data_IF_984302765782
#
_entry.id   IF_984302765782
#
_cell.length_a   1.000
_cell.length_b   1.000
_cell.length_c   1.000
_cell.angle_alpha   90.00
_cell.angle_beta   90.00
_cell.angle_gamma   90.00
#
_symmetry.space_group_name_H-M   'P 1'
#
loop_
_entity.id
_entity.type
_entity.pdbx_description
1 polymer ?
#
# COMPACT_ATOMS: atom_id res chain seq x y z
N UNK A 1 13.87 -16.28 -6.52
CA UNK A 1 12.57 -15.98 -6.09
C UNK A 1 11.92 -14.41 -6.47
N UNK A 2 10.95 -14.21 -6.97
CA UNK A 2 10.05 -12.92 -7.12
C UNK A 2 9.77 -12.51 -5.71
N UNK A 3 9.99 -11.35 -5.49
CA UNK A 3 10.00 -10.26 -4.20
C UNK A 3 8.28 -10.10 -4.01
N UNK A 4 7.50 -10.43 -2.98
CA UNK A 4 6.46 -10.35 -3.01
C UNK A 4 5.68 -8.92 -2.25
N UNK A 5 4.61 -8.57 -2.59
CA UNK A 5 4.20 -7.29 -2.45
C UNK A 5 4.30 -6.72 -1.20
N UNK A 6 4.44 -8.01 -0.29
CA UNK A 6 3.94 -7.80 0.94
C UNK A 6 6.16 -7.43 1.54
N UNK A 7 7.07 -7.95 1.04
CA UNK A 7 8.38 -8.18 1.30
C UNK A 7 8.69 -6.26 0.45
N UNK A 8 7.83 -5.80 -0.30
CA UNK A 8 8.47 -4.48 -0.71
C UNK A 8 8.17 -3.62 0.14
N UNK A 9 6.79 -3.95 0.87
CA UNK A 9 6.37 -2.72 1.74
C UNK A 9 7.11 -2.99 3.36
N UNK A 10 7.62 -4.28 3.81
CA UNK A 10 8.39 -4.60 4.64
C UNK A 10 9.83 -4.26 4.51
N UNK A 11 10.45 -4.30 3.28
CA UNK A 11 11.69 -3.16 3.01
C UNK A 11 11.58 -2.06 3.38
N UNK A 12 10.57 -1.21 2.59
CA UNK A 12 10.70 0.46 2.64
C UNK A 12 10.03 0.22 3.83
N UNK A 13 9.66 -0.14 4.68
CA UNK A 13 9.32 -0.47 6.19
C UNK A 13 10.74 -0.10 7.44
N UNK A 14 11.55 -0.50 6.41
CA UNK A 14 12.74 -0.95 7.31
C UNK A 14 13.80 0.34 6.84
N UNK A 15 13.35 0.30 5.54
CA UNK A 15 14.47 1.89 5.08
C UNK A 15 13.92 3.28 5.74
N UNK A 16 12.51 3.24 5.74
CA UNK A 16 12.22 4.61 6.61
C UNK A 16 12.79 4.22 7.84
N UNK A 17 12.39 3.50 8.50
CA UNK A 17 12.48 3.05 10.32
C UNK A 17 14.30 3.62 10.15
N UNK A 18 14.95 2.96 9.73
CA UNK A 18 16.24 3.53 9.55
C UNK A 18 16.87 4.68 9.24
N UNK A 19 16.13 5.82 8.19
CA UNK A 19 15.89 7.10 7.77
C UNK A 19 15.65 8.30 9.17
N UNK A 20 14.24 7.37 9.87
CA UNK A 20 13.92 8.38 10.87
C UNK A 20 14.40 8.42 11.72
N UNK A 21 15.80 7.18 12.00
CA UNK A 21 16.43 7.29 13.36
C UNK A 21 17.68 7.61 13.01
N UNK A 22 18.18 8.74 11.93
CA UNK A 22 19.29 9.27 11.54
C UNK A 22 19.34 10.45 12.01
N UNK A 23 20.90 10.46 12.33
CA UNK A 23 21.48 12.05 12.63
C UNK A 23 21.03 13.29 12.30
N UNK A 24 21.07 12.30 10.65
CA UNK A 24 20.54 13.82 9.66
C UNK A 24 19.52 13.99 9.28
N UNK A 25 19.22 15.42 9.26
CA UNK A 25 18.05 16.20 9.53
C UNK A 25 17.47 15.56 8.00
N UNK A 26 18.32 15.61 6.89
CA UNK A 26 17.94 15.60 5.69
C UNK A 26 16.93 14.06 5.48
N UNK A 27 17.97 13.36 5.81
CA UNK A 27 17.16 11.53 5.89
C UNK A 27 16.29 11.62 7.18
N UNK A 28 15.97 11.89 8.12
CA UNK A 28 14.83 11.58 9.25
C UNK A 28 13.53 12.73 9.12
N UNK A 29 13.99 13.77 8.59
CA UNK A 29 12.93 15.09 8.52
C UNK A 29 11.64 14.44 7.29
N UNK A 30 11.91 13.87 6.48
CA UNK A 30 11.17 13.40 5.30
C UNK A 30 10.13 12.37 5.88
N UNK A 31 10.77 11.32 6.75
CA UNK A 31 9.77 10.58 7.30
C UNK A 31 9.50 10.96 8.38
N UNK A 32 9.51 11.37 9.31
CA UNK A 32 9.20 12.08 10.60
C UNK A 32 7.67 13.02 10.16
N UNK A 33 8.09 13.62 9.35
CA UNK A 33 6.90 14.33 8.28
C UNK A 33 5.42 13.64 8.36
N UNK A 34 6.25 13.12 7.83
CA UNK A 34 4.60 11.60 6.95
C UNK A 34 4.21 11.07 8.65
N UNK A 35 4.94 10.56 9.38
CA UNK A 35 4.87 10.03 10.62
C UNK A 35 3.31 10.51 11.31
N UNK A 36 3.83 12.46 11.53
CA UNK A 36 3.07 13.31 11.82
C UNK A 36 1.72 13.48 10.96
N UNK A 37 1.80 13.61 9.57
CA UNK A 37 0.71 13.50 8.87
C UNK A 37 -0.19 12.55 8.76
N UNK A 38 0.47 11.00 8.80
CA UNK A 38 -0.51 10.10 9.18
C UNK A 38 -1.22 9.72 10.20
N UNK A 39 -0.88 10.42 11.34
CA UNK A 39 -1.21 10.49 12.12
C UNK A 39 -0.36 9.05 12.94
N UNK A 40 0.40 8.56 12.95
CA UNK A 40 0.66 7.53 13.28
C UNK A 40 1.54 7.82 14.79
N UNK A 41 2.23 9.11 15.00
CA UNK A 41 2.74 9.43 16.13
C UNK A 41 2.13 10.64 16.41
N UNK A 42 1.07 10.83 17.09
CA UNK A 42 0.32 12.06 17.47
C UNK A 42 0.92 12.43 18.15
N UNK A 43 0.26 14.36 18.39
CA UNK A 43 0.73 14.99 19.74
C UNK A 43 1.79 15.10 19.98
N UNK A 44 2.59 15.36 18.68
CA UNK A 44 4.17 16.00 18.85
C UNK A 44 4.07 16.51 17.92
N UNK A 45 5.34 17.79 18.35
CA UNK A 45 5.37 18.88 16.67
C UNK A 45 7.13 17.89 16.38
N UNK A 46 7.06 18.29 15.04
CA UNK A 46 8.32 17.59 14.27
C UNK A 46 9.80 17.90 15.04
N UNK A 47 9.89 19.13 15.61
CA UNK A 47 10.95 19.25 16.44
C UNK A 47 11.06 18.31 17.51
N UNK A 48 10.05 17.85 18.56
CA UNK A 48 9.91 17.08 19.03
C UNK A 48 10.47 15.41 19.06
N UNK A 49 10.14 15.56 18.02
CA UNK A 49 9.77 13.92 17.33
C UNK A 49 11.16 13.57 16.54
N UNK A 50 11.71 14.72 16.47
CA UNK A 50 13.13 14.59 15.73
C UNK A 50 14.22 14.11 17.24
N UNK A 51 14.10 15.11 18.34
CA UNK A 51 14.64 14.69 19.46
C UNK A 51 14.19 13.74 19.70
N UNK A 52 13.20 12.86 19.69
CA UNK A 52 12.80 11.69 20.36
C UNK A 52 12.67 10.26 19.14
N UNK A 53 13.45 10.61 18.06
CA UNK A 53 13.01 10.12 16.99
C UNK A 53 13.60 8.27 17.38
N UNK A 54 14.35 8.06 18.52
CA UNK A 54 14.86 6.79 19.22
C UNK A 54 13.62 6.10 19.28
N UNK A 55 13.11 6.93 19.66
CA UNK A 55 11.28 6.05 20.36
C UNK A 55 10.47 5.67 19.17
N UNK A 56 10.74 5.82 17.39
CA UNK A 56 10.26 5.57 16.54
C UNK A 56 10.34 3.76 16.42
N UNK A 57 9.11 3.24 16.45
CA UNK A 57 9.26 1.79 15.72
C UNK A 57 9.04 0.88 14.60
N UNK A 58 9.21 0.52 14.36
CA UNK A 58 9.14 -0.66 13.10
C UNK A 58 7.17 -0.06 12.59
N UNK A 59 6.77 -0.67 13.86
CA UNK A 59 5.09 -0.57 13.55
C UNK A 59 4.39 0.57 13.74
N UNK A 60 5.64 1.63 14.44
CA UNK A 60 4.67 3.11 13.59
C UNK A 60 5.16 3.45 12.09
N UNK A 61 5.79 2.91 12.02
CA UNK A 61 6.11 2.89 10.28
C UNK A 61 5.42 2.21 9.31
N UNK A 62 5.31 1.18 9.92
CA UNK A 62 4.27 0.40 8.98
C UNK A 62 2.66 0.84 9.14
N UNK A 63 2.14 1.40 10.01
CA UNK A 63 1.15 1.95 10.57
C UNK A 63 0.90 3.25 9.60
N UNK A 64 1.98 3.56 9.51
CA UNK A 64 2.32 5.07 8.77
C UNK A 64 2.11 4.66 7.31
N UNK A 65 2.57 3.86 6.40
CA UNK A 65 2.05 3.05 5.30
C UNK A 65 0.91 2.67 5.24
N UNK A 66 0.40 1.50 6.00
CA UNK A 66 -0.79 1.43 6.16
C UNK A 66 -2.13 3.06 5.93
N UNK A 67 -1.82 3.65 6.59
CA UNK A 67 -2.73 4.86 6.73
C UNK A 67 -2.53 5.65 5.46
N UNK A 68 -1.38 5.74 4.37
CA UNK A 68 -1.14 6.03 3.57
C UNK A 68 -1.52 5.69 2.13
N UNK A 69 -1.59 4.37 2.41
CA UNK A 69 -2.83 3.46 1.28
C UNK A 69 -3.84 3.23 1.92
N UNK A 70 -4.58 4.37 2.57
CA UNK A 70 -6.04 4.22 3.11
C UNK A 70 -6.51 3.13 3.85
N UNK A 71 -5.97 2.76 4.66
CA UNK A 71 -6.03 1.70 5.55
C UNK A 71 -5.98 2.40 6.94
N UNK A 72 -6.29 1.75 7.87
CA UNK A 72 -6.97 2.28 9.48
C UNK A 72 -5.30 1.81 10.16
N UNK A 73 -4.92 0.71 9.45
CA UNK A 73 -3.98 -0.24 10.94
C UNK A 73 -2.90 -1.19 9.69
N UNK A 74 -1.71 -1.87 9.80
CA UNK A 74 -1.45 -2.82 9.24
C UNK A 74 -1.85 -3.63 9.11
N UNK A 75 -2.73 -4.49 10.05
CA UNK A 75 -3.80 -5.60 10.20
C UNK A 75 -4.67 -5.63 9.13
N UNK A 76 -4.86 -4.53 8.76
CA UNK A 76 -5.89 -4.07 7.73
C UNK A 76 -5.61 -4.00 6.50
N UNK A 77 -4.13 -3.62 6.05
CA UNK A 77 -3.11 -3.63 4.88
C UNK A 77 -2.51 -4.54 4.34
N UNK A 78 -2.26 -5.47 5.28
CA UNK A 78 -0.98 -6.69 4.89
C UNK A 78 -1.67 -7.43 4.40
N UNK A 79 -3.78 -8.13 4.56
CA UNK A 79 -4.12 -8.73 3.73
C UNK A 79 -4.61 -8.23 2.66
N UNK A 80 -4.73 -6.81 2.07
CA UNK A 80 -4.54 -6.41 0.89
C UNK A 80 -3.23 -6.78 -0.21
N UNK A 81 -2.18 -6.11 0.76
CA UNK A 81 -1.06 -6.71 -0.37
C UNK A 81 -0.74 -8.45 -0.95
N UNK A 82 -1.74 -9.58 0.34
CA UNK A 82 -1.37 -10.74 0.16
C UNK A 82 -2.30 -11.20 -0.84
N UNK A 83 -3.35 -10.22 -1.32
CA UNK A 83 -4.39 -10.46 -1.91
C UNK A 83 -3.79 -10.00 -3.72
N UNK A 84 -2.80 -9.09 -3.94
CA UNK A 84 -2.02 -8.66 -4.73
C UNK A 84 -1.05 -9.97 -5.48
N UNK A 85 -0.82 -10.32 -4.51
CA UNK A 85 0.43 -11.50 -4.95
C UNK A 85 -0.62 -12.75 -5.40
N UNK A 86 -1.30 -12.93 -4.89
CA UNK A 86 -1.95 -14.22 -5.11
C UNK A 86 -3.06 -13.97 -7.07
N UNK A 87 -3.21 -12.40 -6.94
CA UNK A 87 -3.78 -12.22 -8.11
C UNK A 87 -2.88 -12.35 -9.35
N UNK A 88 -1.45 -11.66 -8.76
CA UNK A 88 -0.31 -12.40 -9.62
C UNK A 88 0.28 -13.68 -10.29
N UNK A 89 -0.26 -14.48 -9.28
CA UNK A 89 -0.10 -16.17 -9.33
C UNK A 89 -1.00 -16.18 -10.41
N UNK A 90 -2.47 -15.84 -10.18
CA UNK A 90 -3.41 -16.43 -11.00
C UNK A 90 -3.60 -15.92 -12.55
N UNK A 91 -2.73 -14.74 -12.39
CA UNK A 91 -2.71 -13.99 -14.08
C UNK A 91 -1.38 -14.60 -14.70
N UNK A 92 -0.39 -15.27 -13.94
CA UNK A 92 0.45 -16.05 -14.73
C UNK A 92 0.02 -17.28 -14.87
N UNK A 93 -0.60 -18.25 -14.41
CA UNK A 93 -1.65 -19.22 -15.26
C UNK A 93 -2.84 -18.85 -16.29
N UNK A 94 -3.18 -17.86 -15.63
CA UNK A 94 -4.13 -17.60 -17.24
C UNK A 94 -3.35 -17.32 -18.23
N UNK A 95 -2.33 -16.58 -18.12
CA UNK A 95 -1.55 -15.85 -19.44
C UNK A 95 -1.43 -17.04 -20.15
N UNK A 96 -0.65 -18.31 -19.76
CA UNK A 96 -0.42 -19.65 -20.25
C UNK A 96 -1.21 -20.18 -20.80
N UNK A 97 -2.99 -19.58 -20.65
CA UNK A 97 -3.87 -20.45 -21.13
C UNK A 97 -4.90 -19.03 -22.19
N UNK A 98 -4.07 -18.26 -22.02
CA UNK A 98 -4.40 -17.15 -23.10
C UNK A 98 -5.86 -16.00 -22.96
N UNK A 99 -5.41 -15.67 -21.51
CA UNK A 99 -6.65 -14.64 -20.78
C UNK A 99 -5.81 -13.82 -20.41
N UNK A 100 -6.62 -12.51 -20.61
CA UNK A 100 -5.93 -11.02 -20.30
C UNK A 100 -6.64 -10.86 -18.74
N UNK A 101 -6.36 -11.33 -17.61
CA UNK A 101 -6.78 -10.67 -16.03
C UNK A 101 -5.64 -10.68 -15.74
N UNK A 102 -4.62 -9.40 -15.87
CA UNK A 102 -3.86 -8.81 -14.91
C UNK A 102 -3.91 -7.90 -14.24
N UNK A 103 -3.08 -8.13 -13.39
CA UNK A 103 -3.15 -6.91 -12.26
C UNK A 103 -2.62 -5.79 -13.33
N UNK A 104 -2.91 -4.66 -13.04
CA UNK A 104 -2.05 -3.79 -13.73
C UNK A 104 -1.47 -2.57 -12.76
N UNK A 105 -0.39 -2.04 -13.48
CA UNK A 105 0.77 -1.38 -12.14
C UNK A 105 0.60 -0.16 -12.84
N UNK A 106 0.28 1.07 -11.56
CA UNK A 106 1.07 2.29 -11.94
C UNK A 106 2.14 2.87 -11.19
N UNK A 107 2.56 3.88 -11.75
CA UNK A 107 3.67 4.71 -11.15
C UNK A 107 3.00 5.51 -9.91
N UNK A 108 1.72 6.06 -9.89
CA UNK A 108 0.84 6.35 -8.81
C UNK A 108 -0.31 6.36 -8.66
N UNK A 109 -0.99 6.47 -7.43
CA UNK A 109 -2.17 6.66 -6.84
C UNK A 109 -3.28 6.96 -7.76
N UNK A 110 -2.98 8.41 -8.17
CA UNK A 110 -3.87 8.82 -9.03
C UNK A 110 -4.27 8.03 -10.30
N UNK A 111 -3.23 7.69 -10.98
CA UNK A 111 -3.52 7.16 -12.14
C UNK A 111 -4.29 6.03 -11.90
N UNK A 112 -4.22 4.95 -11.10
CA UNK A 112 -4.71 3.91 -11.02
C UNK A 112 -5.97 4.12 -10.41
N UNK A 113 -6.57 5.15 -9.82
CA UNK A 113 -7.74 5.49 -9.05
C UNK A 113 -8.39 5.78 -10.24
N UNK A 114 -7.94 6.96 -11.59
CA UNK A 114 -8.69 7.04 -12.58
C UNK A 114 -9.04 5.57 -13.50
N UNK A 115 -8.28 4.94 -13.86
CA UNK A 115 -8.26 3.95 -14.43
C UNK A 115 -9.59 3.10 -13.98
N UNK A 116 -9.24 2.56 -12.71
CA UNK A 116 -10.14 1.84 -11.45
C UNK A 116 -11.68 2.65 -11.66
N UNK A 117 -12.04 3.68 -12.19
CA UNK A 117 -13.39 4.54 -11.73
C UNK A 117 -14.00 4.01 -13.56
N UNK A 118 -13.24 4.44 -14.51
CA UNK A 118 -13.33 4.12 -16.04
C UNK A 118 -13.72 2.90 -16.00
N UNK A 119 -12.69 1.74 -15.55
CA UNK A 119 -12.63 0.52 -16.46
C UNK A 119 -13.15 -0.62 -15.00
N UNK A 120 -13.02 0.05 -13.63
CA UNK A 120 -13.39 -1.17 -12.80
C UNK A 120 -12.60 -1.77 -12.27
N UNK A 121 -12.45 -2.31 -10.88
CA UNK A 121 -11.62 -2.73 -10.22
C UNK A 121 -10.75 -2.17 -8.87
N UNK A 122 -10.32 -2.95 -8.43
CA UNK A 122 -9.68 -2.39 -7.22
C UNK A 122 -8.11 -1.72 -6.89
N UNK A 123 -7.98 -0.62 -6.24
CA UNK A 123 -6.45 -0.09 -5.87
C UNK A 123 -6.26 -0.52 -5.04
N UNK A 124 -4.51 -0.87 -5.10
CA UNK A 124 -4.04 -1.21 -3.77
C UNK A 124 -2.60 -0.21 -4.18
N UNK A 125 -2.28 0.19 -2.63
CA UNK A 125 -1.01 0.66 -2.75
C UNK A 125 0.27 -0.54 -2.32
N UNK A 126 1.45 -0.19 -3.27
CA UNK A 126 2.63 -1.09 -2.81
C UNK A 126 3.85 -0.40 -3.36
N UNK A 127 3.94 0.21 -2.17
CA UNK A 127 5.35 1.04 -1.93
C UNK A 127 4.94 2.61 -2.61
N UNK A 128 5.52 2.70 -3.64
CA UNK A 128 5.50 4.05 -4.24
C UNK A 128 4.51 3.85 -5.10
N UNK A 129 4.07 2.39 -5.68
CA UNK A 129 3.12 2.58 -7.02
C UNK A 129 2.17 2.03 -6.74
N UNK A 130 1.37 1.91 -7.53
CA UNK A 130 -0.32 1.16 -7.06
C UNK A 130 -0.75 0.68 -8.22
N UNK A 131 -1.63 -0.51 -7.79
CA UNK A 131 -1.83 -1.86 -8.52
C UNK A 131 -3.45 -1.93 -8.16
N UNK A 132 -4.09 -2.14 -9.70
CA UNK A 132 -5.11 -2.31 -10.20
C UNK A 132 -5.58 -3.86 -10.09
N UNK A 133 -6.53 -4.30 -9.59
CA UNK A 133 -7.08 -5.73 -9.29
C UNK A 133 -7.85 -5.80 -10.14
N UNK A 134 -8.22 -6.99 -10.74
CA UNK A 134 -9.53 -7.28 -11.65
C UNK A 134 -10.32 -7.23 -10.80
N UNK A 135 -11.93 -6.84 -10.86
CA UNK A 135 -13.35 -7.43 -10.65
C UNK A 135 -13.63 -8.63 -11.03
N UNK A 136 -13.60 -9.65 -9.91
CA UNK A 136 -13.85 -10.93 -10.51
C UNK A 136 -15.24 -11.14 -10.65
N UNK A 137 -15.80 -12.08 -11.41
CA UNK A 137 -17.35 -12.45 -11.68
C UNK A 137 -17.82 -12.58 -10.14
N UNK A 138 -17.51 -13.30 -9.58
CA UNK A 138 -17.72 -13.55 -8.19
C UNK A 138 -17.80 -12.36 -7.02
N UNK A 139 -17.41 -11.36 -7.18
CA UNK A 139 -17.25 -9.90 -6.73
C UNK A 139 -18.53 -8.86 -7.13
N UNK A 140 -18.72 -8.98 -8.51
CA UNK A 140 -18.88 -8.12 -9.28
C UNK A 140 -20.85 -8.58 -9.21
N UNK A 141 -20.84 -10.02 -9.07
CA UNK A 141 -22.36 -10.41 -8.94
C UNK A 141 -23.49 -10.39 -8.51
N UNK A 142 -23.15 -10.06 -7.12
CA UNK A 142 -24.08 -9.39 -5.90
C UNK A 142 -24.57 -7.85 -6.60
N UNK A 143 -23.82 -7.08 -7.26
CA UNK A 143 -23.80 -5.78 -7.84
C UNK A 143 -24.97 -5.70 -8.70
N UNK A 144 -24.75 -6.80 -9.39
CA UNK A 144 -25.72 -6.97 -11.12
C UNK A 144 -26.98 -7.35 -10.26
N UNK A 145 -26.61 -8.37 -9.53
CA UNK A 145 -28.36 -8.76 -9.09
C UNK A 145 -28.95 -7.88 -8.48
N UNK A 146 -28.61 -6.81 -7.70
CA UNK A 146 -29.36 -6.11 -7.20
C UNK A 146 -29.67 -4.86 -7.77
N UNK A 147 -29.04 -4.46 -9.47
CA UNK A 147 -29.28 -3.59 -10.48
C UNK A 147 -30.68 -4.05 -11.03
N UNK A 148 -31.12 -5.51 -11.29
CA UNK A 148 -32.13 -5.96 -12.36
C UNK A 148 -33.18 -6.17 -11.18
N UNK A 149 -33.20 -5.53 -10.00
CA UNK A 149 -34.18 -5.97 -8.82
C UNK A 149 -34.97 -4.20 -9.14
#
# INVERSE_FOLDING_TARGET
MPITSTQIVLREAKRLHRAASSDSLSSALPVLRRLIAAGAMPNVSLPELFRRRSTVQRKNILRMLAIEAGDQSWEDYRPKLELVDAKHFESFEILDKGYANLNLWFSNKAEAQLFARENGGRVVIVGGQAVVLPVSESESSPKQGAWYD
#
